data_IF_864213559019
#
_entry.id   IF_864213559019
#
_cell.length_a   1.000
_cell.length_b   1.000
_cell.length_c   1.000
_cell.angle_alpha   90.00
_cell.angle_beta   90.00
_cell.angle_gamma   90.00
#
_symmetry.space_group_name_H-M   'P 1'
#
loop_
_entity.id
_entity.type
_entity.pdbx_description
1 polymer ?
#
# COMPACT_ATOMS: atom_id res chain seq x y z
N UNK A 1 6.35 5.18 -24.55
CA UNK A 1 5.13 4.63 -23.85
C UNK A 1 4.63 5.28 -22.21
N UNK A 2 3.63 5.47 -21.17
CA UNK A 2 3.47 6.07 -20.36
C UNK A 2 3.69 4.64 -19.21
N UNK A 3 4.95 4.20 -18.58
CA UNK A 3 4.87 3.73 -16.95
C UNK A 3 3.55 3.88 -16.47
N UNK A 4 3.16 2.67 -16.14
CA UNK A 4 1.72 2.42 -15.19
C UNK A 4 1.97 2.16 -13.56
N UNK A 5 1.77 2.52 -13.14
CA UNK A 5 2.09 1.75 -11.63
C UNK A 5 1.08 1.70 -10.63
N UNK A 6 0.24 0.49 -10.45
CA UNK A 6 -0.81 -0.07 -9.41
C UNK A 6 -0.49 -0.30 -8.12
N UNK A 7 -1.97 -0.50 -7.49
CA UNK A 7 -1.59 -0.50 -6.06
C UNK A 7 -2.32 -1.33 -5.24
N UNK A 8 -2.54 -2.03 -4.49
CA UNK A 8 -3.74 -2.75 -3.65
C UNK A 8 -4.70 -3.65 -4.60
N UNK A 9 -5.94 -3.65 -4.11
CA UNK A 9 -6.77 -4.63 -5.06
C UNK A 9 -6.88 -4.41 -6.63
N UNK A 10 -6.19 -3.32 -7.33
CA UNK A 10 -6.36 -3.07 -8.66
C UNK A 10 -6.33 -4.29 -9.38
N UNK A 11 -5.59 -5.12 -9.10
CA UNK A 11 -5.41 -6.72 -9.92
C UNK A 11 -6.77 -6.99 -10.32
N UNK A 12 -8.14 -7.12 -9.02
CA UNK A 12 -8.85 -7.54 -9.15
C UNK A 12 -9.79 -6.90 -10.03
N UNK A 13 -9.38 -5.52 -10.86
CA UNK A 13 -10.41 -4.82 -11.21
C UNK A 13 -10.30 -5.43 -12.98
N UNK A 14 -11.53 -5.64 -13.52
CA UNK A 14 -11.69 -5.38 -15.16
C UNK A 14 -10.52 -4.36 -15.92
N UNK A 15 -10.06 -3.97 -15.73
CA UNK A 15 -9.24 -3.16 -16.52
C UNK A 15 -7.56 -3.62 -16.31
N UNK A 16 -7.05 -4.49 -15.09
CA UNK A 16 -6.08 -4.45 -15.13
C UNK A 16 -5.60 -5.65 -16.25
N UNK A 17 -5.82 -6.67 -16.85
CA UNK A 17 -5.08 -7.03 -18.30
C UNK A 17 -5.36 -5.99 -19.36
N UNK A 18 -5.61 -4.98 -19.47
CA UNK A 18 -5.68 -3.91 -20.61
C UNK A 18 -4.71 -3.11 -20.13
N UNK A 19 -4.34 -2.32 -19.01
CA UNK A 19 -3.43 -1.15 -18.54
C UNK A 19 -2.52 -1.97 -18.34
N UNK A 20 -2.39 -2.92 -18.11
CA UNK A 20 -0.99 -4.06 -17.60
C UNK A 20 0.38 -3.24 -16.77
N UNK A 21 0.06 -2.77 -15.83
CA UNK A 21 1.28 -1.87 -15.11
C UNK A 21 2.88 -2.78 -14.96
N UNK A 22 3.52 -1.73 -15.51
CA UNK A 22 5.14 -2.14 -14.99
C UNK A 22 5.40 -2.37 -13.69
N UNK A 23 4.90 -1.59 -13.06
CA UNK A 23 5.27 -1.50 -11.68
C UNK A 23 3.91 -1.84 -10.37
N UNK A 24 4.05 -2.88 -9.59
CA UNK A 24 2.70 -2.91 -8.59
C UNK A 24 3.00 -2.57 -7.16
N UNK A 25 2.35 -2.35 -6.10
CA UNK A 25 3.01 -1.46 -4.90
C UNK A 25 1.66 -2.17 -3.96
N UNK A 26 2.28 -3.44 -3.07
CA UNK A 26 1.76 -3.74 -1.76
C UNK A 26 2.10 -3.59 -0.52
N UNK A 27 2.10 -2.11 0.11
CA UNK A 27 2.74 -1.85 1.26
C UNK A 27 1.82 -1.99 2.55
N UNK A 28 0.61 -2.22 2.00
CA UNK A 28 -0.28 -2.48 3.62
C UNK A 28 0.35 -4.04 4.34
N UNK A 29 0.22 -4.44 5.61
CA UNK A 29 0.87 -4.93 6.69
C UNK A 29 -0.39 -6.17 5.88
N UNK A 30 -1.74 -5.83 5.44
CA UNK A 30 -2.91 -7.01 5.72
C UNK A 30 -2.83 -7.96 4.47
N UNK A 31 -1.82 -7.49 3.56
CA UNK A 31 -1.03 -8.34 2.18
C UNK A 31 -0.28 -9.75 2.90
N UNK A 32 0.48 -9.20 4.06
CA UNK A 32 1.94 -10.28 4.43
C UNK A 32 1.25 -10.71 5.38
N UNK A 33 -0.06 -10.40 6.32
CA UNK A 33 -0.63 -10.74 8.09
C UNK A 33 -1.43 -11.46 7.61
N UNK A 34 -2.05 -12.90 7.87
CA UNK A 34 -2.75 -13.44 8.56
C UNK A 34 -4.17 -13.27 9.07
N UNK A 35 -4.39 -11.87 9.24
CA UNK A 35 -5.44 -11.79 10.29
C UNK A 35 -6.63 -11.19 9.85
N UNK A 36 -6.67 -10.31 8.31
CA UNK A 36 -7.74 -9.79 8.04
C UNK A 36 -7.56 -9.97 6.37
N UNK A 37 -9.08 -10.39 5.98
CA UNK A 37 -9.11 -10.04 4.61
C UNK A 37 -8.20 -11.23 3.59
N UNK A 38 -8.49 -12.22 4.26
CA UNK A 38 -7.53 -13.70 3.78
C UNK A 38 -8.06 -13.89 2.60
N UNK A 39 -9.15 -13.98 2.22
CA UNK A 39 -9.73 -14.45 0.86
C UNK A 39 -9.48 -13.55 -0.11
N UNK A 40 -9.70 -12.12 -0.21
CA UNK A 40 -9.87 -11.16 -1.01
C UNK A 40 -8.41 -11.09 -1.19
N UNK A 41 -7.18 -11.52 -0.19
CA UNK A 41 -5.68 -11.24 -0.48
C UNK A 41 -5.39 -12.23 -1.30
N UNK A 42 -5.87 -13.74 -1.25
CA UNK A 42 -5.18 -15.04 -2.20
C UNK A 42 -5.78 -14.65 -2.93
N UNK A 43 -7.38 -14.06 -3.35
CA UNK A 43 -7.91 -14.19 -4.63
C UNK A 43 -6.87 -12.87 -5.09
N UNK A 44 -6.10 -11.89 -5.02
CA UNK A 44 -5.64 -11.19 -4.87
C UNK A 44 -4.31 -11.94 -5.76
N UNK A 45 -3.50 -12.43 -5.01
CA UNK A 45 -1.98 -13.09 -5.35
C UNK A 45 -2.45 -14.18 -6.41
N UNK A 46 -3.72 -15.27 -6.11
CA UNK A 46 -3.92 -16.10 -7.32
C UNK A 46 -4.36 -14.93 -8.86
N UNK A 47 -4.46 -14.19 -8.40
CA UNK A 47 -5.06 -13.26 -9.74
C UNK A 47 -4.07 -12.86 -10.45
N UNK A 48 -2.70 -11.90 -9.63
CA UNK A 48 -1.29 -11.54 -9.77
C UNK A 48 -0.81 -12.83 -10.45
N UNK A 49 -0.69 -13.91 -10.01
CA UNK A 49 -0.36 -15.30 -10.46
C UNK A 49 -0.67 -15.88 -11.87
N UNK A 50 -1.87 -15.60 -11.92
CA UNK A 50 -2.26 -16.25 -13.11
C UNK A 50 -2.69 -15.49 -14.52
N UNK A 51 -2.60 -14.20 -14.19
CA UNK A 51 -3.62 -13.20 -15.55
C UNK A 51 -1.68 -12.20 -15.78
N UNK A 52 -0.57 -12.28 -14.91
CA UNK A 52 0.24 -11.36 -15.19
C UNK A 52 0.75 -12.25 -16.33
N UNK A 53 1.04 -11.85 -17.45
CA UNK A 53 2.02 -12.25 -18.90
C UNK A 53 2.60 -11.38 -19.61
N UNK A 54 3.04 -10.32 -18.51
CA UNK A 54 4.17 -9.42 -19.18
C UNK A 54 4.85 -9.22 -18.10
N UNK A 55 6.07 -8.44 -18.01
CA UNK A 55 7.28 -8.36 -17.18
C UNK A 55 6.91 -7.26 -16.37
N UNK A 56 6.74 -7.39 -14.85
CA UNK A 56 6.11 -6.32 -13.89
C UNK A 56 6.60 -6.65 -12.21
N UNK A 57 7.02 -5.19 -12.16
CA UNK A 57 7.80 -5.34 -11.24
C UNK A 57 6.84 -5.17 -9.79
N UNK A 58 6.93 -5.62 -8.93
CA UNK A 58 5.68 -5.97 -7.16
C UNK A 58 7.20 -5.15 -5.99
N UNK A 59 6.67 -4.52 -5.81
CA UNK A 59 7.18 -3.65 -4.52
C UNK A 59 6.76 -3.73 -3.22
N UNK A 60 7.26 -4.25 -2.57
CA UNK A 60 7.09 -4.60 -1.16
C UNK A 60 7.39 -4.27 -0.11
N UNK A 61 7.04 -4.25 1.27
CA UNK A 61 8.12 -3.92 2.31
C UNK A 61 9.09 -5.11 2.48
N UNK A 62 10.25 -4.97 3.14
CA UNK A 62 11.73 -5.08 3.23
C UNK A 62 11.32 -5.68 4.83
N UNK A 63 10.66 -5.00 5.49
CA UNK A 63 10.26 -5.44 6.77
C UNK A 63 8.64 -6.77 6.76
N UNK A 64 9.37 -7.75 7.01
CA UNK A 64 8.49 -9.06 7.03
C UNK A 64 8.30 -9.27 8.36
N UNK A 65 7.87 -9.29 9.44
CA UNK A 65 7.98 -9.92 10.57
C UNK A 65 6.96 -11.27 10.97
N UNK A 66 6.91 -11.65 9.50
CA UNK A 66 5.94 -12.91 9.51
C UNK A 66 6.27 -14.42 8.71
N UNK A 67 7.29 -13.36 7.99
CA UNK A 67 8.38 -13.83 7.15
C UNK A 67 7.84 -14.85 6.22
N UNK A 68 6.45 -13.97 5.20
CA UNK A 68 5.97 -13.97 4.52
C UNK A 68 6.68 -14.57 3.07
N UNK A 69 6.69 -15.53 2.42
CA UNK A 69 6.85 -16.04 1.70
C UNK A 69 6.13 -15.39 -0.12
N UNK A 70 6.78 -14.49 -0.19
CA UNK A 70 6.33 -13.91 -1.67
C UNK A 70 6.34 -14.86 -2.92
N UNK A 71 7.42 -15.46 -3.08
CA UNK A 71 7.93 -16.27 -3.78
C UNK A 71 6.43 -17.74 -4.05
N UNK A 72 6.53 -18.15 -3.25
CA UNK A 72 5.76 -19.15 -2.85
C UNK A 72 4.07 -18.99 -3.26
N UNK A 73 3.72 -18.18 -2.80
CA UNK A 73 2.37 -16.96 -3.21
C UNK A 73 2.16 -16.82 -4.27
N UNK A 74 3.19 -15.90 -5.05
CA UNK A 74 3.29 -15.98 -6.44
C UNK A 74 4.55 -16.51 -7.86
N UNK A 75 4.02 -17.58 -8.03
CA UNK A 75 4.78 -18.33 -8.70
C UNK A 75 4.77 -18.27 -9.83
N UNK A 76 5.07 -16.85 -10.11
CA UNK A 76 4.97 -16.72 -11.30
C UNK A 76 6.25 -15.46 -12.09
N UNK A 77 6.81 -15.87 -13.18
CA UNK A 77 8.61 -15.55 -13.51
C UNK A 77 8.41 -14.15 -14.23
N UNK A 78 7.04 -13.80 -14.94
CA UNK A 78 7.01 -12.32 -14.84
C UNK A 78 6.48 -11.36 -14.07
N UNK A 79 6.73 -11.98 -12.50
CA UNK A 79 6.63 -10.99 -11.46
C UNK A 79 8.12 -10.85 -11.28
N UNK A 80 8.69 -9.73 -11.09
CA UNK A 80 10.03 -9.14 -9.96
C UNK A 80 9.81 -8.64 -8.75
N UNK A 81 10.00 -9.67 -7.60
CA UNK A 81 9.50 -8.78 -6.22
C UNK A 81 10.85 -8.08 -5.88
N UNK A 82 10.47 -6.64 -5.77
CA UNK A 82 11.54 -5.75 -5.23
C UNK A 82 11.06 -5.39 -3.86
N UNK A 83 11.96 -5.30 -2.90
CA UNK A 83 11.47 -4.85 -1.61
C UNK A 83 12.26 -3.45 -1.13
N UNK A 84 11.58 -2.65 -0.46
CA UNK A 84 11.82 -0.98 -0.07
C UNK A 84 11.85 -0.96 1.34
N UNK A 85 12.83 -0.32 1.31
CA UNK A 85 12.77 -0.23 3.32
C UNK A 85 11.51 1.13 3.26
N UNK A 86 11.49 0.72 4.53
CA UNK A 86 10.13 1.26 5.49
C UNK A 86 10.86 1.86 6.93
N UNK A 87 11.91 2.00 6.82
CA UNK A 87 12.86 2.23 8.05
C UNK A 87 12.62 3.62 7.61
N UNK A 88 11.95 4.58 9.35
CA UNK A 88 12.49 6.18 9.02
C UNK A 88 13.34 6.46 10.20
N UNK A 89 14.38 6.92 9.50
CA UNK A 89 15.44 7.75 9.71
C UNK A 89 15.34 9.06 10.68
N UNK A 90 15.04 9.33 11.69
CA UNK A 90 15.41 10.72 12.64
C UNK A 90 16.72 11.59 13.09
N UNK A 91 16.73 12.74 12.64
CA UNK A 91 18.58 12.57 12.58
C UNK A 91 18.92 13.96 11.84
N UNK A 92 20.16 13.69 11.44
CA UNK A 92 20.65 14.70 10.80
C UNK A 92 19.97 14.80 9.20
N UNK A 93 19.64 15.68 8.73
CA UNK A 93 18.92 15.54 7.77
C UNK A 93 19.55 15.77 6.38
N UNK A 94 20.94 16.10 6.57
CA UNK A 94 21.86 15.39 5.30
C UNK A 94 21.34 13.88 5.07
N UNK A 95 21.91 13.35 6.33
CA UNK A 95 22.07 11.79 6.49
C UNK A 95 20.70 10.79 6.16
N UNK A 96 19.99 11.85 6.52
CA UNK A 96 18.20 11.27 5.95
C UNK A 96 18.05 11.24 4.90
N UNK A 97 18.63 12.34 4.20
CA UNK A 97 17.93 12.63 2.76
C UNK A 97 18.64 11.51 1.56
N UNK A 98 20.43 11.39 2.33
CA UNK A 98 21.19 10.10 1.56
C UNK A 98 20.67 8.91 1.43
N UNK A 99 19.78 8.61 2.57
CA UNK A 99 19.25 7.22 2.67
C UNK A 99 18.23 7.13 1.91
N UNK A 100 17.57 8.00 2.42
CA UNK A 100 16.11 8.13 1.15
C UNK A 100 16.71 8.49 -0.41
N UNK A 101 17.45 8.87 -0.78
CA UNK A 101 18.01 9.00 -2.48
C UNK A 101 18.74 7.20 -2.38
N UNK A 102 19.18 6.25 -1.45
CA UNK A 102 19.56 5.43 -2.06
C UNK A 102 18.62 4.12 -1.74
N UNK A 103 17.56 4.29 -1.12
CA UNK A 103 16.37 3.48 -0.54
C UNK A 103 16.56 2.92 0.96
N UNK A 104 17.92 3.37 1.46
CA UNK A 104 17.96 2.42 2.71
C UNK A 104 17.06 2.66 3.86
N UNK A 105 16.32 3.60 3.66
CA UNK A 105 15.21 4.45 4.50
C UNK A 105 13.90 5.23 3.85
N UNK A 106 13.62 5.55 4.43
CA UNK A 106 12.08 5.88 3.93
C UNK A 106 11.59 7.39 4.78
N UNK A 107 10.64 8.08 4.60
CA UNK A 107 9.91 8.81 5.19
C UNK A 107 8.62 8.21 5.87
N UNK A 108 7.73 8.42 6.41
CA UNK A 108 7.16 7.93 7.45
C UNK A 108 5.81 8.19 6.02
N UNK A 109 5.40 7.48 5.96
CA UNK A 109 3.90 6.99 4.83
C UNK A 109 2.42 6.98 5.47
N UNK A 110 1.83 8.01 4.92
CA UNK A 110 0.53 7.68 5.48
C UNK A 110 -0.58 6.69 4.96
N UNK A 111 0.08 6.74 3.27
CA UNK A 111 -0.94 6.30 2.71
C UNK A 111 0.06 5.55 1.34
N UNK A 112 -0.15 4.48 0.39
CA UNK A 112 0.60 3.41 -0.41
C UNK A 112 0.91 4.63 -2.18
N UNK A 113 -0.48 6.17 -1.95
CA UNK A 113 0.23 6.50 -3.13
C UNK A 113 1.56 7.29 -2.88
N UNK A 114 2.04 7.72 -1.25
CA UNK A 114 3.43 8.19 -1.58
C UNK A 114 4.49 7.38 -0.97
N UNK A 115 4.00 6.14 -1.09
CA UNK A 115 4.86 4.80 -1.47
C UNK A 115 5.16 4.92 -2.87
N UNK A 116 4.16 4.76 -3.74
CA UNK A 116 4.31 4.90 -4.76
C UNK A 116 5.12 6.34 -5.31
N UNK A 117 4.78 7.55 -5.07
CA UNK A 117 5.81 8.37 -4.81
C UNK A 117 7.26 8.26 -4.92
N UNK A 118 7.36 7.76 -3.76
CA UNK A 118 9.23 7.57 -3.50
C UNK A 118 9.18 6.80 -4.36
N UNK A 119 8.92 5.35 -4.67
CA UNK A 119 9.41 4.56 -5.62
C UNK A 119 9.89 5.23 -6.84
N UNK A 120 8.91 6.14 -7.41
CA UNK A 120 8.66 6.74 -9.30
C UNK A 120 10.39 7.41 -8.34
N UNK A 121 10.47 8.27 -7.53
CA UNK A 121 11.38 9.24 -7.61
C UNK A 121 12.85 8.63 -7.24
N UNK A 122 12.78 7.12 -7.15
CA UNK A 122 13.83 6.29 -6.26
C UNK A 122 14.30 5.88 -8.39
N UNK A 123 13.31 5.70 -8.85
CA UNK A 123 13.26 4.82 -10.11
C UNK A 123 13.52 6.43 -11.24
N UNK A 124 13.69 7.46 -10.55
CA UNK A 124 14.50 8.52 -11.47
C UNK A 124 13.21 9.09 -12.51
N UNK A 125 11.72 9.18 -11.99
CA UNK A 125 10.53 9.70 -12.80
C UNK A 125 10.78 11.15 -12.12
N UNK A 126 10.60 12.13 -13.15
CA UNK A 126 10.38 13.48 -13.34
C UNK A 126 8.99 13.87 -12.86
N UNK A 127 8.43 13.26 -13.89
CA UNK A 127 6.98 13.89 -13.57
C UNK A 127 6.33 12.42 -14.01
N UNK A 128 5.30 13.04 -12.51
CA UNK A 128 4.16 11.62 -11.89
C UNK A 128 2.59 12.28 -12.31
N UNK A 129 1.72 11.21 -13.19
CA UNK A 129 0.39 11.49 -12.89
C UNK A 129 -0.35 10.73 -12.37
N UNK A 130 -0.94 11.21 -10.99
CA UNK A 130 -2.31 10.28 -10.51
C UNK A 130 -3.48 10.46 -10.70
N UNK A 131 -3.80 9.14 -10.46
CA UNK A 131 -5.35 8.71 -10.61
C UNK A 131 -6.02 8.58 -9.44
N UNK A 132 -7.48 8.73 -9.35
CA UNK A 132 -7.93 7.63 -8.20
C UNK A 132 -8.07 8.11 -7.22
N UNK A 133 -6.94 9.20 -7.11
CA UNK A 133 -6.28 9.76 -5.56
C UNK A 133 -7.13 11.05 -4.40
N UNK A 134 -8.51 10.51 -4.20
CA UNK A 134 -9.49 11.20 -3.45
C UNK A 134 -9.06 12.06 -2.16
N UNK A 135 -8.09 11.68 -1.31
CA UNK A 135 -7.89 12.10 -0.22
C UNK A 135 -8.55 12.66 1.20
N UNK A 136 -9.82 11.85 0.61
CA UNK A 136 -11.00 12.26 1.52
C UNK A 136 -11.14 11.27 2.62
N UNK A 137 -9.92 11.58 3.66
CA UNK A 137 -9.38 11.05 5.11
C UNK A 137 -10.69 12.09 5.93
N UNK A 138 -10.63 13.17 5.84
CA UNK A 138 -11.29 14.17 6.57
C UNK A 138 -13.18 14.11 6.33
N UNK A 139 -13.63 13.75 5.03
CA UNK A 139 -14.97 13.83 4.71
C UNK A 139 -15.97 13.06 5.22
N UNK A 140 -14.87 11.51 5.94
CA UNK A 140 -15.66 10.62 7.11
C UNK A 140 -16.00 11.13 8.36
N UNK A 141 -15.61 11.96 9.00
CA UNK A 141 -14.68 12.25 10.16
C UNK A 141 -16.85 12.71 10.42
N UNK A 142 -16.95 11.86 12.10
CA UNK A 142 -18.08 12.01 12.74
C UNK A 142 -17.66 11.84 14.60
N UNK A 143 -18.67 12.64 15.27
CA UNK A 143 -18.85 11.96 16.34
C UNK A 143 -19.98 11.55 16.72
N UNK A 144 -19.74 10.18 17.40
CA UNK A 144 -20.73 9.33 18.08
C UNK A 144 -21.43 9.99 19.30
N UNK A 145 -22.99 9.22 19.94
CA UNK A 145 -23.33 9.50 21.18
C UNK A 145 -22.63 9.28 22.14
N UNK A 146 -21.25 8.69 22.25
CA UNK A 146 -20.81 8.34 23.18
C UNK A 146 -19.13 9.66 23.20
N UNK A 147 -19.22 10.27 22.50
CA UNK A 147 -18.82 12.27 22.05
C UNK A 147 -17.06 11.55 21.64
N UNK A 148 -17.21 10.39 20.74
CA UNK A 148 -15.81 9.62 20.26
C UNK A 148 -16.02 10.22 18.69
N UNK A 149 -14.29 10.91 18.41
CA UNK A 149 -14.10 10.99 17.21
C UNK A 149 -14.21 9.66 16.31
N UNK A 150 -14.95 9.39 15.33
CA UNK A 150 -15.16 8.50 14.64
C UNK A 150 -15.05 8.47 13.26
N UNK A 151 -14.64 7.56 12.40
CA UNK A 151 -14.24 7.76 10.80
C UNK A 151 -14.97 6.48 9.82
N UNK A 152 -15.25 6.99 9.16
CA UNK A 152 -16.04 6.10 7.72
C UNK A 152 -14.84 6.07 6.83
N UNK A 153 -14.25 5.13 6.53
CA UNK A 153 -13.13 4.76 5.74
C UNK A 153 -13.60 4.33 4.74
N UNK A 154 -13.99 4.63 3.23
CA UNK A 154 -15.18 4.17 2.06
C UNK A 154 -13.55 4.37 0.95
N UNK A 155 -13.78 2.75 0.73
CA UNK A 155 -12.85 2.59 -0.15
C UNK A 155 -13.93 2.22 -1.62
N UNK A 156 -12.94 2.27 -2.72
CA UNK A 156 -13.65 2.31 -4.06
C UNK A 156 -14.34 1.06 -4.26
N UNK A 157 -13.65 -0.10 -4.04
CA UNK A 157 -14.09 -1.52 -3.91
C UNK A 157 -15.12 -1.67 -3.13
N UNK A 158 -16.12 -1.04 -2.31
CA UNK A 158 -16.85 -1.11 -0.38
C UNK A 158 -18.22 -1.17 -1.13
N UNK A 159 -19.06 -2.74 -1.54
CA UNK A 159 -20.00 -2.33 -1.49
C UNK A 159 -21.02 -1.61 -1.08
N UNK A 160 -21.06 -1.61 0.34
CA UNK A 160 -21.57 -0.95 1.35
C UNK A 160 -21.35 -0.10 1.67
N UNK A 161 -22.18 1.13 2.41
CA UNK A 161 -21.91 2.17 3.01
C UNK A 161 -20.74 1.72 4.37
N UNK A 162 -20.02 2.50 4.34
CA UNK A 162 -19.03 2.93 5.14
C UNK A 162 -19.82 2.78 6.51
N UNK A 163 -19.11 2.20 7.30
CA UNK A 163 -20.04 2.38 9.05
C UNK A 163 -18.77 3.11 10.04
N UNK A 164 -18.86 4.37 10.46
CA UNK A 164 -17.94 5.05 11.45
C UNK A 164 -17.73 4.66 12.03
N UNK A 165 -16.60 4.29 12.57
CA UNK A 165 -15.61 3.62 13.73
C UNK A 165 -14.71 4.36 14.58
N UNK A 166 -14.39 4.37 16.15
CA UNK A 166 -13.73 5.00 16.54
C UNK A 166 -12.79 4.85 16.27
N UNK A 167 -11.80 6.41 15.87
CA UNK A 167 -10.12 6.46 15.67
C UNK A 167 -9.63 5.95 16.43
N UNK A 168 -10.34 6.93 18.08
CA UNK A 168 -9.28 6.45 19.06
C UNK A 168 -9.72 5.63 19.75
N UNK A 169 -9.10 4.69 20.39
CA UNK A 169 -9.77 3.31 21.29
C UNK A 169 -8.83 3.37 22.58
N UNK A 170 -9.74 3.46 23.64
CA UNK A 170 -9.33 3.30 25.43
C UNK A 170 -8.51 2.43 24.96
N UNK A 171 -6.81 2.01 24.83
CA UNK A 171 -6.62 1.06 25.24
C UNK A 171 -5.72 0.57 26.78
N UNK A 172 -6.18 -0.39 27.33
CA UNK A 172 -6.12 -0.65 28.77
C UNK A 172 -4.54 -0.39 28.87
N UNK A 173 -3.65 0.97 29.81
CA UNK A 173 -2.58 0.90 29.99
C UNK A 173 -2.03 1.84 29.28
N UNK A 174 -2.53 2.42 28.19
CA UNK A 174 -2.03 3.57 26.88
C UNK A 174 -2.62 4.95 27.23
N UNK A 175 -2.39 6.53 27.43
CA UNK A 175 -3.28 7.28 27.26
C UNK A 175 -3.75 7.23 25.47
N UNK A 176 -4.20 8.13 25.23
CA UNK A 176 -4.87 8.37 23.55
C UNK A 176 -3.30 8.36 22.94
N UNK A 177 -3.02 8.01 21.92
CA UNK A 177 -1.91 8.22 20.78
C UNK A 177 -2.79 8.79 19.39
#
# INVERSE_FOLDING_TARGET
>A
AKDVMAVNYFALDERFGTVRPAYYVLSDPMFFRDSVCRDRVAELYRTLAEKVTWPMNLYVQYYNPERFDYRAALPNPNIRIVRFHTQVYRGFRGVEFWLYRHGLGSANFGTVVQVCEYVALLLGYKTLELYGVDHTLLDGLSVDDENRLCRADRHYYDDAPAVPKPIFQKVPHRPYT
#
